data_IF_119629797008
#
_entry.id   IF_119629797008
#
_cell.length_a   1.000
_cell.length_b   1.000
_cell.length_c   1.000
_cell.angle_alpha   90.00
_cell.angle_beta   90.00
_cell.angle_gamma   90.00
#
_symmetry.space_group_name_H-M   'P 1'
#
loop_
_entity.id
_entity.type
_entity.pdbx_description
1 polymer ?
#
# COMPACT_ATOMS: atom_id res chain seq x y z
N UNK A 1 -12.92 21.46 27.28
CA UNK A 1 -13.99 20.37 27.02
C UNK A 1 -13.07 19.14 25.98
N UNK A 2 -13.55 18.14 26.99
CA UNK A 2 -12.56 16.79 26.08
C UNK A 2 -13.25 16.68 24.96
N UNK A 3 -12.95 16.43 23.70
CA UNK A 3 -13.21 15.75 22.71
C UNK A 3 -13.12 13.58 23.03
N UNK A 4 -14.19 13.48 23.32
CA UNK A 4 -14.05 11.96 23.37
C UNK A 4 -13.01 11.40 22.44
N UNK A 5 -12.46 10.35 22.82
CA UNK A 5 -11.89 9.76 21.79
C UNK A 5 -12.99 8.84 21.18
N UNK A 6 -12.92 8.44 19.83
CA UNK A 6 -13.63 7.63 19.39
C UNK A 6 -13.13 6.06 19.10
N UNK A 7 -13.72 5.62 20.33
CA UNK A 7 -13.29 4.12 20.27
C UNK A 7 -13.75 3.15 19.22
N UNK A 8 -13.09 3.04 18.24
CA UNK A 8 -13.69 2.62 17.21
C UNK A 8 -13.94 0.44 17.34
N UNK A 9 -14.21 -0.03 16.55
CA UNK A 9 -14.54 -1.40 16.86
C UNK A 9 -13.27 -1.77 16.76
N UNK A 10 -12.59 -2.84 17.31
CA UNK A 10 -11.48 -3.99 17.38
C UNK A 10 -11.63 -4.82 16.42
N UNK A 11 -11.12 -5.31 15.15
CA UNK A 11 -10.99 -6.60 14.48
C UNK A 11 -9.95 -7.54 14.34
N UNK A 12 -10.02 -8.38 14.91
CA UNK A 12 -9.03 -9.57 15.04
C UNK A 12 -8.60 -10.17 14.27
N UNK A 13 -7.60 -10.67 14.10
CA UNK A 13 -6.86 -11.82 12.49
C UNK A 13 -7.57 -12.35 12.13
N UNK A 14 -8.51 -13.31 13.12
CA UNK A 14 -9.49 -14.05 12.07
C UNK A 14 -10.50 -13.24 11.18
N UNK A 15 -10.75 -12.18 12.23
CA UNK A 15 -12.15 -11.66 11.39
C UNK A 15 -11.85 -10.90 10.30
N UNK A 16 -10.22 -10.24 10.22
CA UNK A 16 -9.49 -10.12 9.41
C UNK A 16 -9.40 -10.61 8.13
N UNK A 17 -9.33 -11.93 8.71
CA UNK A 17 -8.90 -13.06 7.45
C UNK A 17 -9.81 -13.47 6.46
N UNK A 18 -11.14 -13.10 6.99
CA UNK A 18 -12.37 -13.83 6.72
C UNK A 18 -12.79 -12.51 5.46
N UNK A 19 -12.55 -11.30 6.04
CA UNK A 19 -12.49 -10.71 4.56
C UNK A 19 -11.80 -10.24 3.67
N UNK A 20 -10.67 -10.95 3.65
CA UNK A 20 -9.56 -11.26 2.37
C UNK A 20 -10.20 -11.08 1.19
N UNK A 21 -11.06 -12.19 1.01
CA UNK A 21 -11.89 -12.32 -0.32
C UNK A 21 -12.47 -11.41 -0.90
N UNK A 22 -13.44 -10.81 -0.12
CA UNK A 22 -14.29 -9.80 0.05
C UNK A 22 -13.95 -8.44 -0.82
N UNK A 23 -12.98 -8.19 0.19
CA UNK A 23 -11.90 -7.07 0.47
C UNK A 23 -10.94 -7.22 -1.25
N UNK A 24 -10.77 -8.33 -1.66
CA UNK A 24 -10.05 -8.44 -2.75
C UNK A 24 -10.84 -8.43 -3.83
N UNK A 25 -12.38 -8.60 -4.14
CA UNK A 25 -13.44 -8.68 -5.12
C UNK A 25 -13.41 -6.81 -5.17
N UNK A 26 -13.71 -6.19 -4.22
CA UNK A 26 -13.51 -4.89 -4.37
C UNK A 26 -12.37 -4.01 -4.98
N UNK A 27 -11.03 -5.05 -4.80
CA UNK A 27 -10.05 -4.16 -5.59
C UNK A 27 -9.86 -4.83 -6.55
N UNK A 28 -10.26 -6.01 -7.72
CA UNK A 28 -10.36 -6.38 -8.33
C UNK A 28 -11.73 -5.81 -9.20
N UNK A 29 -12.44 -5.10 -8.79
CA UNK A 29 -13.20 -4.52 -9.86
C UNK A 29 -12.91 -3.09 -9.64
N UNK A 30 -12.25 -2.62 -8.61
CA UNK A 30 -11.70 -0.91 -9.11
C UNK A 30 -10.81 -0.92 -9.88
N UNK A 31 -9.98 -1.46 -9.80
CA UNK A 31 -8.63 -1.66 -11.36
C UNK A 31 -9.19 -2.30 -12.76
N UNK A 32 -10.69 -3.16 -12.64
CA UNK A 32 -11.49 -3.51 -14.08
C UNK A 32 -11.94 -1.81 -14.28
N UNK A 33 -12.37 -1.58 -13.54
CA UNK A 33 -13.35 0.06 -13.71
C UNK A 33 -12.09 1.19 -14.35
N UNK A 34 -10.91 1.33 -13.28
CA UNK A 34 -9.66 1.72 -14.07
C UNK A 34 -9.51 1.63 -15.01
N UNK A 35 -8.81 0.52 -15.86
CA UNK A 35 -9.00 -0.35 -17.19
C UNK A 35 -9.62 -0.16 -18.16
N UNK A 36 -11.05 0.42 -17.78
CA UNK A 36 -11.94 0.87 -18.87
C UNK A 36 -12.26 1.75 -19.03
N UNK A 37 -11.17 3.11 -18.29
CA UNK A 37 -11.48 4.47 -18.55
C UNK A 37 -10.70 4.66 -19.72
N UNK A 38 -10.78 5.56 -21.02
CA UNK A 38 -9.89 5.52 -21.79
C UNK A 38 -9.24 6.62 -21.98
N UNK A 39 -7.80 6.38 -21.73
CA UNK A 39 -6.52 7.38 -21.22
C UNK A 39 -6.78 8.15 -22.50
N UNK A 40 -6.66 8.09 -23.50
CA UNK A 40 -6.66 9.47 -24.83
C UNK A 40 -7.83 10.39 -24.77
N UNK A 41 -8.67 10.54 -23.89
CA UNK A 41 -9.49 11.74 -23.84
C UNK A 41 -9.75 11.75 -22.17
N UNK A 42 -8.77 11.35 -21.36
CA UNK A 42 -8.73 11.79 -20.33
C UNK A 42 -8.82 13.39 -19.43
N UNK A 43 -9.75 13.39 -19.10
CA UNK A 43 -9.74 14.82 -18.38
C UNK A 43 -8.90 14.68 -17.06
N UNK A 44 -7.53 15.68 -16.84
CA UNK A 44 -7.07 15.64 -15.63
C UNK A 44 -7.62 16.94 -15.11
N UNK A 45 -7.47 16.79 -13.77
CA UNK A 45 -7.38 17.84 -12.67
C UNK A 45 -6.53 18.08 -11.75
N UNK A 46 -6.49 18.91 -11.28
CA UNK A 46 -5.20 19.67 -10.59
C UNK A 46 -5.72 19.31 -8.93
N UNK A 47 -5.26 18.65 -8.08
CA UNK A 47 -5.51 18.79 -6.57
C UNK A 47 -4.90 20.05 -5.87
N UNK A 48 -5.02 20.53 -5.16
CA UNK A 48 -5.01 21.40 -4.19
C UNK A 48 -2.94 21.65 -4.11
N UNK A 49 -2.74 20.08 -3.85
CA UNK A 49 -1.55 20.22 -3.60
C UNK A 49 -0.61 19.49 -5.18
N UNK A 50 -1.32 20.15 -5.91
CA UNK A 50 -0.98 19.59 -7.69
C UNK A 50 -1.09 18.53 -7.77
N UNK A 51 -1.00 17.60 -7.06
CA UNK A 51 -1.14 16.29 -7.61
C UNK A 51 -2.73 15.48 -8.84
N UNK A 52 -2.17 15.28 -9.80
CA UNK A 52 -3.60 14.86 -10.71
C UNK A 52 -4.11 14.19 -10.32
N UNK A 53 -5.71 14.18 -10.54
CA UNK A 53 -6.94 13.42 -9.94
C UNK A 53 -7.67 13.18 -11.25
N UNK A 54 -8.18 11.68 -11.46
CA UNK A 54 -8.58 11.62 -12.77
C UNK A 54 -10.13 11.14 -12.61
N UNK A 55 -10.97 10.94 -13.64
CA UNK A 55 -12.03 9.88 -13.49
C UNK A 55 -12.07 8.49 -12.98
N UNK A 56 -10.88 7.44 -13.44
CA UNK A 56 -10.14 6.51 -13.07
C UNK A 56 -10.55 6.45 -11.67
N UNK A 57 -9.49 7.20 -10.90
CA UNK A 57 -9.61 7.72 -9.25
C UNK A 57 -11.22 7.62 -8.67
N UNK A 58 -12.19 8.58 -9.31
CA UNK A 58 -13.16 8.50 -8.19
C UNK A 58 -14.34 7.26 -8.90
N UNK A 59 -14.11 6.86 -10.12
CA UNK A 59 -14.23 5.25 -10.39
C UNK A 59 -14.30 4.41 -9.03
N UNK A 60 -12.74 4.22 -9.11
CA UNK A 60 -12.34 3.00 -8.20
C UNK A 60 -12.46 3.14 -6.58
N UNK A 61 -12.73 5.30 -6.55
CA UNK A 61 -13.01 5.19 -4.88
C UNK A 61 -14.55 4.76 -4.80
N UNK A 62 -15.26 4.90 -5.59
CA UNK A 62 -17.02 4.77 -5.50
C UNK A 62 -17.30 3.27 -4.80
N UNK A 63 -16.42 2.35 -5.76
CA UNK A 63 -16.66 0.93 -5.68
C UNK A 63 -15.89 0.43 -4.70
N UNK A 64 -14.84 0.99 -3.76
CA UNK A 64 -14.41 0.51 -2.93
C UNK A 64 -15.37 1.05 -1.88
N UNK A 65 -15.31 2.48 -1.55
CA UNK A 65 -16.31 3.36 -0.69
C UNK A 65 -17.49 2.61 -0.56
N UNK A 66 -18.52 2.46 -1.46
CA UNK A 66 -19.81 1.85 -1.44
C UNK A 66 -19.53 0.47 -1.16
N UNK A 67 -18.56 -0.11 -1.37
CA UNK A 67 -18.49 -2.37 -0.99
C UNK A 67 -18.47 -2.09 0.05
N UNK A 68 -17.23 -1.29 1.00
CA UNK A 68 -17.18 -1.29 2.61
C UNK A 68 -18.02 -0.66 3.37
N UNK A 69 -18.92 -0.11 2.47
CA UNK A 69 -19.95 0.67 3.49
C UNK A 69 -21.36 -0.78 3.76
N UNK A 70 -20.95 -1.67 2.43
CA UNK A 70 -21.93 -2.81 2.78
C UNK A 70 -21.51 -3.93 3.50
N UNK A 71 -20.12 -4.45 3.46
CA UNK A 71 -19.89 -5.11 4.15
C UNK A 71 -19.35 -5.01 5.53
N UNK A 72 -18.98 -3.79 5.85
CA UNK A 72 -18.89 -3.91 6.49
C UNK A 72 -18.88 -1.87 7.48
N UNK A 73 -19.90 -1.33 7.18
CA UNK A 73 -19.94 0.07 7.54
C UNK A 73 -19.93 0.42 8.84
N UNK A 74 -19.86 -0.19 9.75
CA UNK A 74 -19.48 0.43 11.01
C UNK A 74 -18.11 0.81 11.07
N UNK A 75 -17.41 0.11 10.47
CA UNK A 75 -15.34 0.39 10.55
C UNK A 75 -15.43 2.03 9.16
N UNK A 76 -14.52 3.41 9.96
CA UNK A 76 -14.22 4.29 8.74
C UNK A 76 -13.65 3.76 7.81
N UNK A 77 -14.23 4.21 6.61
CA UNK A 77 -13.14 3.93 5.73
C UNK A 77 -12.39 5.34 5.05
N UNK A 78 -11.40 5.70 5.11
CA UNK A 78 -10.44 6.82 4.61
C UNK A 78 -9.49 6.90 3.36
N UNK A 79 -9.98 7.45 2.78
CA UNK A 79 -9.53 7.64 1.19
C UNK A 79 -8.58 8.77 0.87
N UNK A 80 -7.90 8.93 -0.21
CA UNK A 80 -7.40 9.79 -0.61
C UNK A 80 -8.15 10.83 -1.62
N UNK A 81 -9.39 10.59 -2.04
CA UNK A 81 -10.30 11.11 -2.85
C UNK A 81 -11.84 11.52 -1.93
N UNK A 82 -11.08 11.43 -0.84
CA UNK A 82 -12.51 12.21 0.20
C UNK A 82 -12.55 12.89 1.44
N UNK A 83 -12.72 13.58 1.74
CA UNK A 83 -12.75 14.55 3.02
C UNK A 83 -12.93 13.36 4.34
N UNK A 84 -12.24 13.30 5.07
CA UNK A 84 -11.85 12.44 6.36
C UNK A 84 -12.64 12.62 7.12
N UNK A 85 -13.50 11.40 7.29
CA UNK A 85 -14.62 11.38 8.41
C UNK A 85 -14.08 11.45 10.12
N UNK A 86 -12.69 11.57 10.39
CA UNK A 86 -12.79 10.80 11.97
C UNK A 86 -11.39 12.28 12.17
N UNK A 87 -11.23 12.63 13.27
CA UNK A 87 -10.07 13.30 14.55
C UNK A 87 -8.94 12.44 14.23
N UNK A 88 -8.08 12.95 14.12
CA UNK A 88 -7.12 12.46 14.96
C UNK A 88 -5.81 13.01 16.02
N UNK A 89 -5.55 11.93 17.15
CA UNK A 89 -4.99 10.24 16.78
C UNK A 89 -6.48 9.43 16.44
N UNK A 90 -6.60 8.97 15.73
CA UNK A 90 -7.87 7.54 15.70
C UNK A 90 -7.67 6.80 16.40
N UNK A 91 -8.51 5.98 17.25
CA UNK A 91 -8.69 4.63 17.51
C UNK A 91 -9.29 3.58 17.54
N UNK A 92 -8.80 2.14 17.46
CA UNK A 92 -9.92 1.16 16.96
C UNK A 92 -9.71 0.82 15.44
N UNK A 93 -10.11 0.49 14.56
CA UNK A 93 -10.05 -0.35 13.12
C UNK A 93 -10.97 0.88 12.16
N UNK A 94 -10.04 1.06 11.00
CA UNK A 94 -10.16 1.05 10.07
C UNK A 94 -9.84 1.37 9.23
N UNK A 95 -10.26 1.76 7.79
CA UNK A 95 -9.62 1.99 6.52
C UNK A 95 -8.91 2.39 5.96
N UNK A 96 -7.69 2.36 5.36
CA UNK A 96 -7.31 3.24 4.42
C UNK A 96 -6.94 2.90 2.85
N UNK A 97 -7.23 3.87 2.19
CA UNK A 97 -7.48 3.61 0.95
C UNK A 97 -6.74 4.81 0.13
N UNK A 98 -6.10 3.95 -1.20
CA UNK A 98 -5.82 4.88 -2.29
C UNK A 98 -5.95 4.03 -3.47
N UNK A 99 -7.22 4.69 -3.94
CA UNK A 99 -8.10 4.23 -4.92
C UNK A 99 -7.18 4.03 -6.29
N UNK A 100 -6.13 4.88 -7.12
CA UNK A 100 -5.73 5.31 -7.79
C UNK A 100 -3.74 5.13 -7.35
N UNK A 101 -3.05 4.73 -6.71
CA UNK A 101 -1.77 5.14 -5.95
C UNK A 101 -0.93 4.91 -7.83
N UNK A 102 -0.22 6.11 -7.92
CA UNK A 102 0.61 6.32 -9.19
C UNK A 102 -0.66 7.18 -11.41
N UNK A 103 -1.07 7.83 -10.27
CA UNK A 103 -2.15 8.56 -10.88
C UNK A 103 -1.14 8.98 -12.17
N UNK A 104 0.47 9.77 -11.82
CA UNK A 104 1.04 9.72 -13.11
C UNK A 104 1.30 9.30 -14.01
N UNK A 105 1.58 7.61 -13.41
CA UNK A 105 2.28 6.69 -14.16
C UNK A 105 0.94 6.12 -14.77
N UNK A 106 -0.49 6.23 -14.60
CA UNK A 106 -1.62 5.86 -15.39
C UNK A 106 -2.08 6.94 -16.65
N UNK A 107 -1.83 8.32 -16.02
CA UNK A 107 -1.72 9.31 -17.07
C UNK A 107 -0.57 9.52 -18.25
N UNK A 108 0.39 8.71 -17.88
CA UNK A 108 1.05 8.71 -18.81
C UNK A 108 1.26 7.06 -19.74
N UNK A 109 1.15 6.84 -19.30
CA UNK A 109 0.46 5.30 -20.27
C UNK A 109 1.40 4.34 -19.39
N UNK A 110 1.73 4.33 -18.35
CA UNK A 110 2.17 2.88 -18.07
C UNK A 110 1.36 2.25 -17.25
N UNK A 111 2.03 0.88 -16.61
CA UNK A 111 1.20 0.04 -16.25
C UNK A 111 1.42 -0.50 -14.70
N UNK A 112 2.34 0.75 -14.06
CA UNK A 112 2.83 0.30 -12.24
C UNK A 112 1.94 0.95 -12.21
N UNK A 113 0.82 1.35 -11.55
CA UNK A 113 0.01 2.15 -10.54
C UNK A 113 -1.31 0.85 -10.21
N UNK A 114 -1.02 1.24 -8.82
CA UNK A 114 -2.25 0.30 -7.45
C UNK A 114 -3.22 1.02 -7.35
N UNK A 115 -4.50 -0.07 -6.75
CA UNK A 115 -5.62 0.40 -5.86
C UNK A 115 -4.83 -0.50 -4.81
N UNK A 116 -4.91 0.06 -3.87
CA UNK A 116 -4.16 -0.05 -2.09
C UNK A 116 -5.28 -0.01 -1.34
N UNK A 117 -5.39 -0.58 -0.78
CA UNK A 117 -6.78 -1.00 0.10
C UNK A 117 -6.15 -1.42 1.61
N UNK A 118 -6.10 -1.06 2.67
CA UNK A 118 -5.74 -1.44 4.22
C UNK A 118 -6.64 -1.50 4.92
N UNK A 119 -6.80 -2.97 6.21
CA UNK A 119 -7.14 -2.74 7.29
C UNK A 119 -6.11 -2.29 8.50
N UNK A 120 -6.26 -1.04 8.79
CA UNK A 120 -5.25 -0.81 10.12
C UNK A 120 -5.90 -0.76 11.46
N UNK A 121 -5.58 -1.72 12.74
CA UNK A 121 -6.20 -1.81 13.86
C UNK A 121 -5.23 -1.24 14.95
N UNK A 122 -5.75 -0.13 15.78
CA UNK A 122 -5.23 0.58 16.68
C UNK A 122 -3.36 1.07 16.28
N UNK A 123 -3.58 1.85 14.81
CA UNK A 123 -2.25 2.25 14.55
C UNK A 123 -1.41 1.18 14.10
N UNK A 124 -1.70 -0.02 13.67
CA UNK A 124 -1.22 -0.96 13.22
C UNK A 124 -1.85 -1.91 11.86
N UNK A 125 -1.33 -1.22 10.74
CA UNK A 125 -1.70 -2.27 9.32
C UNK A 125 -2.08 -4.02 9.52
N UNK A 126 -3.38 -4.48 9.51
CA UNK A 126 -3.57 -5.67 10.05
C UNK A 126 -3.60 -6.66 8.95
N UNK A 127 -4.15 -6.19 7.83
CA UNK A 127 -4.22 -6.66 6.21
C UNK A 127 -4.45 -5.51 5.06
N UNK A 128 -3.82 -6.15 4.25
CA UNK A 128 -3.64 -5.10 3.06
C UNK A 128 -3.79 -5.42 1.91
N UNK A 129 -4.20 -5.41 0.61
CA UNK A 129 -4.08 -6.18 -0.49
C UNK A 129 -3.89 -4.26 -1.45
N UNK A 130 -2.97 -4.85 -2.25
CA UNK A 130 -2.34 -3.88 -3.72
C UNK A 130 -2.50 -4.94 -4.71
N UNK A 131 -3.60 -4.22 -5.33
CA UNK A 131 -4.16 -4.49 -6.84
C UNK A 131 -3.07 -3.61 -7.86
N UNK A 132 -2.51 -4.68 -8.67
CA UNK A 132 -1.78 -3.92 -9.91
C UNK A 132 -2.29 -4.16 -11.22
N UNK A 133 -3.69 -3.66 -11.66
CA UNK A 133 -4.78 -3.88 -12.63
C UNK A 133 -3.97 -4.21 -14.07
N UNK A 134 -2.86 -3.18 -14.67
CA UNK A 134 -2.43 -3.13 -15.77
C UNK A 134 -0.92 -4.57 -15.89
N UNK A 135 -0.50 -5.11 -14.42
CA UNK A 135 0.04 -6.13 -14.44
C UNK A 135 -0.60 -7.67 -14.70
N UNK A 136 -1.96 -7.65 -14.15
CA UNK A 136 -2.69 -8.20 -13.93
C UNK A 136 -2.03 -9.59 -12.66
N UNK A 137 -1.69 -8.49 -11.71
CA UNK A 137 -1.53 -8.83 -10.11
C UNK A 137 -2.15 -8.50 -8.94
N UNK A 138 -2.44 -9.10 -8.07
CA UNK A 138 -2.41 -8.55 -6.34
C UNK A 138 -1.78 -9.15 -5.80
N UNK A 139 -1.22 -8.63 -4.84
CA UNK A 139 -0.49 -8.95 -3.81
C UNK A 139 -1.31 -8.76 -2.44
N UNK A 140 -1.61 -10.01 -1.72
CA UNK A 140 -2.30 -9.69 -0.49
C UNK A 140 -1.43 -10.32 0.60
N UNK A 141 -2.24 -9.76 1.80
CA UNK A 141 -2.05 -10.45 2.98
C UNK A 141 -2.21 -10.06 4.65
N UNK A 142 -2.47 -11.15 5.43
CA UNK A 142 -3.31 -11.05 6.64
C UNK A 142 -1.82 -11.00 7.64
N UNK A 143 -1.17 -10.16 8.55
CA UNK A 143 -0.23 -10.19 9.35
C UNK A 143 -0.50 -11.44 10.57
N UNK A 144 0.37 -12.38 10.75
CA UNK A 144 0.03 -13.99 11.20
C UNK A 144 -0.59 -14.95 10.72
N UNK A 145 -1.04 -14.49 9.23
CA UNK A 145 -1.80 -15.75 8.54
C UNK A 145 -1.06 -15.67 7.14
N UNK A 146 0.28 -15.00 6.68
CA UNK A 146 0.58 -15.20 5.43
C UNK A 146 0.06 -13.96 4.71
N UNK A 147 1.04 -14.55 3.35
CA UNK A 147 0.56 -13.66 2.49
C UNK A 147 1.20 -14.09 1.11
N UNK A 148 -0.02 -13.91 -0.27
CA UNK A 148 0.14 -14.65 -1.71
C UNK A 148 0.11 -13.76 -2.32
N UNK A 149 0.13 -14.01 -3.71
CA UNK A 149 0.47 -13.34 -4.91
C UNK A 149 -0.36 -13.96 -5.71
N UNK A 150 -1.82 -13.08 -6.19
CA UNK A 150 -2.49 -13.88 -7.23
C UNK A 150 -2.61 -13.47 -8.51
N UNK A 151 -2.49 -14.21 -9.67
CA UNK A 151 -2.71 -13.45 -10.89
C UNK A 151 -4.39 -13.33 -11.50
N UNK A 152 -4.11 -12.78 -12.34
CA UNK A 152 -5.61 -11.79 -12.88
C UNK A 152 -5.28 -12.02 -14.21
N UNK A 153 -6.94 -12.63 -14.38
CA UNK A 153 -7.48 -12.12 -15.98
C UNK A 153 -8.80 -11.16 -15.76
N UNK A 154 -8.85 -10.00 -16.14
CA UNK A 154 -10.01 -9.61 -16.42
C UNK A 154 -10.55 -9.47 -14.57
N UNK A 155 -11.89 -9.22 -14.47
CA UNK A 155 -11.98 -9.54 -13.35
C UNK A 155 -12.38 -11.11 -12.22
N UNK A 156 -11.22 -11.99 -12.63
CA UNK A 156 -11.28 -13.36 -12.05
C UNK A 156 -9.84 -13.62 -11.44
N UNK A 157 -9.76 -14.42 -10.31
CA UNK A 157 -8.88 -14.89 -9.98
C UNK A 157 -8.00 -15.67 -10.49
N UNK A 158 -6.97 -15.93 -11.22
CA UNK A 158 -6.66 -17.58 -12.01
C UNK A 158 -5.62 -18.19 -10.85
N UNK A 159 -4.98 -17.66 -10.09
CA UNK A 159 -4.03 -18.47 -9.40
C UNK A 159 -3.59 -17.70 -8.14
N UNK A 160 -3.58 -18.28 -7.29
CA UNK A 160 -3.00 -17.99 -5.62
C UNK A 160 -2.09 -18.79 -5.06
N UNK A 161 -0.73 -17.66 -5.19
CA UNK A 161 0.63 -18.25 -4.44
C UNK A 161 1.02 -17.96 -3.25
N UNK A 162 1.24 -18.46 -2.31
CA UNK A 162 2.67 -18.53 -0.77
C UNK A 162 3.26 -17.62 -1.45
N UNK A 163 3.79 -16.14 -0.88
CA UNK A 163 4.80 -15.57 -1.07
C UNK A 163 5.67 -15.04 0.30
N UNK A 164 6.78 -15.15 0.65
CA UNK A 164 7.75 -14.74 1.29
C UNK A 164 8.70 -13.64 1.16
N UNK A 165 8.99 -13.12 1.80
CA UNK A 165 10.47 -11.96 1.36
C UNK A 165 11.43 -12.92 1.75
N UNK A 166 12.61 -12.27 1.28
CA UNK A 166 13.80 -13.10 1.48
C UNK A 166 14.65 -12.55 2.65
N UNK A 167 15.54 -13.84 2.60
CA UNK A 167 17.20 -13.69 3.29
C UNK A 167 18.01 -12.67 2.78
N UNK A 168 18.55 -11.87 4.02
CA UNK A 168 19.57 -10.84 3.47
C UNK A 168 20.92 -12.25 2.18
N UNK A 169 20.78 -10.90 1.05
CA UNK A 169 22.27 -11.27 0.48
C UNK A 169 23.43 -11.88 1.18
N UNK A 170 23.68 -13.24 0.39
CA UNK A 170 25.15 -13.41 1.27
C UNK A 170 26.29 -12.65 0.66
N UNK A 171 27.30 -12.80 1.62
CA UNK A 171 28.54 -12.08 1.31
C UNK A 171 28.94 -12.26 -0.34
N UNK A 172 29.03 -10.90 -0.98
CA UNK A 172 29.26 -11.01 -2.42
C UNK A 172 28.27 -10.80 -3.34
N UNK A 173 27.37 -11.21 -2.64
CA UNK A 173 25.61 -11.14 -3.64
C UNK A 173 25.40 -9.38 -3.54
N UNK A 174 24.22 -8.88 -5.06
CA UNK A 174 24.45 -7.42 -4.60
C UNK A 174 22.93 -7.50 -3.78
N UNK A 175 22.86 -6.48 -3.09
CA UNK A 175 21.65 -5.37 -2.59
C UNK A 175 20.58 -5.56 -3.74
N UNK A 176 18.95 -5.47 -4.10
CA UNK A 176 18.23 -5.48 -4.58
C UNK A 176 17.48 -4.55 -3.98
N UNK A 177 17.56 -2.88 -4.25
CA UNK A 177 16.51 -1.79 -3.67
C UNK A 177 15.65 -1.80 -5.15
N UNK A 178 14.33 -2.23 -4.16
CA UNK A 178 13.10 -1.34 -5.12
C UNK A 178 12.69 0.50 -5.02
N UNK A 179 13.20 0.88 -5.98
CA UNK A 179 13.14 2.56 -5.76
C UNK A 179 12.31 2.91 -6.70
N UNK A 180 11.64 3.96 -6.49
CA UNK A 180 10.23 4.56 -6.75
C UNK A 180 11.20 5.39 -8.29
N UNK A 181 9.94 5.09 -9.28
CA UNK A 181 10.54 6.14 -10.74
C UNK A 181 10.82 7.54 -10.80
N UNK A 182 9.18 7.68 -10.37
CA UNK A 182 9.02 9.22 -9.92
C UNK A 182 9.64 10.09 -9.17
N UNK A 183 9.67 9.21 -7.83
CA UNK A 183 9.63 9.96 -6.82
C UNK A 183 11.42 9.81 -6.07
N UNK A 184 12.37 10.29 -6.22
CA UNK A 184 13.77 9.72 -5.84
C UNK A 184 14.14 10.97 -5.06
N UNK A 185 14.47 10.52 -3.42
CA UNK A 185 15.04 11.14 -2.65
C UNK A 185 16.61 11.04 -2.51
N UNK A 186 17.08 12.39 -1.72
CA UNK A 186 18.64 12.12 -1.28
C UNK A 186 18.92 11.35 -0.53
N UNK A 187 18.70 10.89 0.49
CA UNK A 187 18.25 10.62 1.40
C UNK A 187 18.40 8.89 1.16
N UNK A 188 17.22 8.61 0.20
CA UNK A 188 16.79 7.04 0.04
C UNK A 188 18.19 6.70 -0.82
N UNK A 189 18.88 7.32 -1.57
CA UNK A 189 19.80 6.78 -2.59
C UNK A 189 21.18 7.18 -1.78
N UNK A 190 21.53 7.94 -1.14
CA UNK A 190 22.42 7.98 0.07
C UNK A 190 22.58 6.67 1.21
N UNK A 191 21.48 6.01 1.17
CA UNK A 191 21.13 4.91 2.21
C UNK A 191 21.27 3.87 1.54
N UNK A 192 21.21 3.66 0.23
CA UNK A 192 20.87 2.23 -1.39
C UNK A 192 22.71 2.31 -1.51
N UNK A 193 23.15 3.48 -1.56
CA UNK A 193 24.54 3.36 -1.94
C UNK A 193 25.60 2.85 -0.96
N UNK A 194 25.34 3.00 0.41
CA UNK A 194 25.94 2.22 1.49
C UNK A 194 25.82 1.35 1.95
N UNK A 195 24.94 0.44 0.60
CA UNK A 195 24.56 -1.24 0.81
C UNK A 195 25.65 -1.97 -0.14
N UNK A 196 26.36 -3.05 0.37
CA UNK A 196 27.47 -3.49 -0.69
C UNK A 196 26.81 -3.99 -2.21
N UNK A 197 27.28 -3.24 -3.26
CA UNK A 197 26.80 -3.39 -4.41
C UNK A 197 25.18 -3.60 -5.13
N UNK A 198 24.83 -2.78 -4.02
CA UNK A 198 23.37 -2.19 -4.36
C UNK A 198 22.78 -1.90 -6.25
N UNK A 199 22.26 -2.48 -6.40
CA UNK A 199 21.47 -3.03 -7.55
C UNK A 199 19.85 -2.14 -7.78
N UNK A 200 19.48 -1.18 -8.23
CA UNK A 200 18.18 -0.45 -8.23
C UNK A 200 17.20 -0.68 -8.93
N UNK A 201 16.33 -1.57 -9.08
CA UNK A 201 14.93 -1.72 -9.70
C UNK A 201 14.00 -0.72 -9.19
N UNK A 202 13.81 0.10 -10.39
CA UNK A 202 12.87 1.26 -10.47
C UNK A 202 11.26 1.09 -10.73
N UNK A 203 10.58 1.11 -10.13
CA UNK A 203 9.16 0.66 -9.90
C UNK A 203 8.26 1.86 -9.81
N UNK A 204 7.10 1.82 -10.05
CA UNK A 204 5.76 2.72 -9.84
C UNK A 204 5.22 1.92 -8.97
N UNK A 205 4.45 3.05 -7.95
CA UNK A 205 3.19 2.89 -6.81
C UNK A 205 4.00 1.65 -5.88
N UNK A 206 2.92 1.44 -5.34
CA UNK A 206 2.80 0.06 -4.45
C UNK A 206 3.52 -1.71 -4.85
N UNK A 207 4.05 -1.55 -5.98
CA UNK A 207 4.47 -2.59 -6.95
C UNK A 207 5.86 -2.88 -6.31
N UNK A 208 6.34 -1.19 -5.58
CA UNK A 208 7.74 -1.93 -4.65
C UNK A 208 7.40 -3.06 -3.53
N UNK A 209 6.40 -2.43 -2.88
CA UNK A 209 5.88 -3.37 -1.89
C UNK A 209 5.93 -4.83 -2.53
N UNK A 210 5.18 -4.82 -3.27
CA UNK A 210 4.74 -6.54 -3.88
C UNK A 210 5.88 -7.06 -4.64
N UNK A 211 7.16 -6.19 -4.85
CA UNK A 211 8.25 -7.51 -5.31
C UNK A 211 9.16 -7.43 -3.96
N UNK A 212 8.90 -6.60 -2.85
CA UNK A 212 9.39 -7.28 -1.81
C UNK A 212 9.08 -8.09 -1.17
N UNK A 213 7.62 -8.36 -0.65
CA UNK A 213 7.10 -9.57 -0.33
C UNK A 213 6.98 -10.72 -0.92
N UNK A 214 7.22 -10.99 -2.61
CA UNK A 214 7.24 -12.06 -3.15
C UNK A 214 8.94 -12.10 -3.33
N UNK A 215 9.68 -11.57 -2.38
CA UNK A 215 11.31 -11.86 -2.18
C UNK A 215 12.04 -11.42 -3.52
N UNK A 216 11.82 -10.54 -4.44
CA UNK A 216 12.39 -10.06 -5.53
C UNK A 216 13.23 -9.02 -5.52
N UNK A 217 12.82 -8.28 -4.16
CA UNK A 217 13.50 -7.17 -3.62
C UNK A 217 14.22 -7.71 -2.44
N UNK A 218 15.09 -6.72 -1.65
CA UNK A 218 15.84 -6.91 -0.63
C UNK A 218 15.21 -6.05 0.38
N UNK A 219 14.79 -4.23 -0.38
CA UNK A 219 14.74 -3.48 0.65
C UNK A 219 13.98 -2.31 -0.45
N UNK A 220 13.21 -1.48 0.70
CA UNK A 220 12.48 -0.47 -0.15
C UNK A 220 12.56 0.99 0.82
N UNK A 221 13.36 1.80 0.67
CA UNK A 221 13.37 2.75 1.65
C UNK A 221 12.88 4.16 0.77
N UNK A 222 12.06 4.55 1.66
CA UNK A 222 11.76 5.96 1.19
C UNK A 222 11.76 6.95 2.24
N UNK A 223 12.85 7.87 1.73
CA UNK A 223 13.32 8.58 3.11
C UNK A 223 12.89 9.89 2.88
N UNK A 224 11.57 10.30 2.39
CA UNK A 224 10.80 11.60 2.11
C UNK A 224 9.38 11.69 2.48
N UNK A 225 8.75 12.39 2.54
CA UNK A 225 7.14 11.82 3.31
C UNK A 225 5.92 11.59 2.18
N UNK A 226 5.52 11.08 2.24
CA UNK A 226 4.26 10.42 1.38
C UNK A 226 3.02 10.16 2.48
N UNK A 227 1.62 10.09 1.39
CA UNK A 227 0.95 9.74 2.75
C UNK A 227 0.96 8.12 3.07
N UNK A 228 -0.31 7.97 4.19
CA UNK A 228 -0.30 6.70 5.13
C UNK A 228 -1.17 5.82 4.29
N UNK A 229 -2.22 6.12 3.24
CA UNK A 229 -2.23 4.96 2.39
C UNK A 229 -1.22 4.69 1.31
N UNK A 230 -0.44 5.68 1.00
CA UNK A 230 0.43 4.88 0.16
C UNK A 230 1.04 3.40 0.65
N UNK A 231 1.37 3.59 2.21
CA UNK A 231 2.37 2.94 2.81
C UNK A 231 1.50 1.11 3.37
N UNK A 232 0.41 1.75 3.81
CA UNK A 232 -0.72 0.75 4.94
C UNK A 232 -0.17 -0.58 4.03
N UNK A 233 -1.61 -0.28 2.73
CA UNK A 233 -1.55 -2.32 2.19
C UNK A 233 -0.04 -2.84 1.81
N UNK A 234 0.92 -2.38 1.63
CA UNK A 234 2.05 -2.40 1.97
C UNK A 234 2.86 -3.07 3.13
N UNK A 235 2.64 -2.08 3.75
CA UNK A 235 3.60 -2.24 5.31
C UNK A 235 2.44 -3.95 5.44
N UNK A 236 1.35 -3.92 5.63
CA UNK A 236 0.66 -5.27 5.73
C UNK A 236 0.96 -6.56 4.74
N UNK A 237 1.27 -6.09 3.99
CA UNK A 237 1.53 -7.39 2.72
C UNK A 237 3.01 -8.07 3.22
N UNK A 238 3.44 -6.85 3.24
CA UNK A 238 5.43 -7.24 3.77
C UNK A 238 5.62 -7.61 4.82
N UNK A 239 4.40 -7.36 6.00
CA UNK A 239 4.78 -8.22 7.07
C UNK A 239 4.13 -9.32 7.19
N UNK A 240 2.96 -9.73 6.76
CA UNK A 240 2.63 -10.95 6.44
C UNK A 240 3.26 -11.97 5.86
N UNK A 241 4.25 -11.56 4.92
CA UNK A 241 5.17 -11.81 4.11
C UNK A 241 6.06 -12.15 4.83
N UNK A 242 6.72 -11.88 5.96
CA UNK A 242 7.55 -12.36 7.08
C UNK A 242 9.21 -10.63 7.12
N UNK A 243 8.22 -10.33 5.95
CA UNK A 243 9.30 -8.55 6.02
C UNK A 243 9.04 -7.52 7.21
N UNK A 244 9.62 -7.08 7.48
CA UNK A 244 9.18 -5.57 8.18
C UNK A 244 9.51 -4.40 7.84
N UNK A 245 8.41 -3.28 7.98
CA UNK A 245 8.64 -1.89 8.03
C UNK A 245 8.86 -1.39 9.27
N UNK A 246 9.65 -0.12 9.29
CA UNK A 246 10.16 0.69 10.26
C UNK A 246 10.50 2.42 9.65
N UNK A 247 10.98 2.86 10.52
CA UNK A 247 11.23 4.74 9.96
C UNK A 247 12.91 4.13 10.10
N UNK A 248 13.47 5.24 9.83
CA UNK A 248 15.17 5.26 9.43
C UNK A 248 15.20 4.90 10.73
N UNK A 249 14.95 5.06 11.82
CA UNK A 249 15.37 4.44 13.54
C UNK A 249 15.43 3.11 13.86
N UNK A 250 14.58 2.23 12.67
CA UNK A 250 14.27 1.18 13.48
C UNK A 250 13.08 1.06 14.06
N UNK A 251 12.50 2.02 14.71
CA UNK A 251 11.26 2.27 15.28
C UNK A 251 9.71 1.55 14.43
N UNK A 252 8.51 1.19 14.96
CA UNK A 252 7.63 0.52 14.13
C UNK A 252 6.82 1.99 13.66
N UNK A 253 5.91 1.83 12.35
CA UNK A 253 5.60 2.72 11.96
C UNK A 253 3.86 3.01 13.01
N UNK A 254 3.34 4.48 12.68
CA UNK A 254 2.13 4.39 13.73
C UNK A 254 1.18 5.04 12.28
N UNK A 255 0.17 4.82 12.30
CA UNK A 255 -0.60 4.85 11.40
C UNK A 255 -1.67 5.62 12.03
N UNK A 256 -3.01 6.61 11.25
CA UNK A 256 -3.92 7.66 12.03
C UNK A 256 -3.49 8.11 13.38
N UNK A 257 -2.18 8.01 13.75
CA UNK A 257 -1.89 8.99 14.91
C UNK A 257 -1.17 10.41 14.59
N UNK A 258 -0.48 10.39 13.48
CA UNK A 258 0.29 12.01 13.02
C UNK A 258 -0.37 13.04 13.29
N UNK A 259 0.35 13.77 13.75
CA UNK A 259 -0.24 16.09 14.15
C UNK A 259 -0.18 16.09 12.74
N UNK A 260 0.31 16.09 12.01
CA UNK A 260 0.10 16.43 10.23
C UNK A 260 -1.06 15.75 9.25
N UNK A 261 -1.71 15.01 10.07
CA UNK A 261 -2.97 14.68 9.04
C UNK A 261 -2.60 12.84 8.86
N UNK A 262 -2.85 12.41 7.66
CA UNK A 262 -2.41 11.23 6.92
C UNK A 262 -0.74 11.35 6.05
N UNK A 263 -0.18 12.11 6.95
CA UNK A 263 1.46 11.84 6.85
C UNK A 263 2.17 10.93 7.63
N UNK A 264 3.00 10.35 6.38
CA UNK A 264 4.08 9.21 6.61
C UNK A 264 5.51 10.04 6.43
N UNK A 265 6.19 9.88 7.51
CA UNK A 265 7.39 11.21 7.21
C UNK A 265 8.67 10.47 6.93
N UNK A 266 8.72 9.12 6.22
CA UNK A 266 9.87 8.30 6.16
C UNK A 266 9.58 6.60 6.20
N UNK A 267 9.84 6.04 6.15
CA UNK A 267 10.21 4.66 6.17
C UNK A 267 11.39 3.57 5.37
N UNK A 268 11.61 2.58 5.80
CA UNK A 268 12.72 1.71 4.97
C UNK A 268 11.48 0.12 5.29
N UNK A 269 11.33 -0.47 4.14
CA UNK A 269 10.49 -1.96 4.12
C UNK A 269 11.67 -2.66 3.68
N UNK A 270 12.11 -3.98 4.40
CA UNK A 270 13.26 -4.85 4.65
C UNK A 270 12.09 -6.40 4.62
N UNK A 271 12.68 -6.85 3.54
CA UNK A 271 12.64 -8.18 2.96
C UNK A 271 13.26 -9.15 4.39
N UNK A 272 14.41 -8.92 4.69
CA UNK A 272 14.75 -10.00 6.03
C UNK A 272 14.87 -8.73 7.24
N UNK A 273 13.91 -8.82 8.34
CA UNK A 273 13.58 -8.63 9.80
C UNK A 273 14.64 -8.11 10.60
N UNK A 274 15.96 -8.98 10.32
CA UNK A 274 17.22 -8.76 10.59
C UNK A 274 17.90 -7.38 10.05
N UNK A 275 17.85 -6.81 9.49
CA UNK A 275 18.15 -6.21 8.07
C UNK A 275 17.68 -4.44 9.30
N UNK A 276 16.50 -4.82 10.02
CA UNK A 276 15.95 -3.37 10.31
C UNK A 276 16.70 -3.04 11.82
N UNK A 277 17.70 -3.57 12.27
CA UNK A 277 18.51 -3.28 13.86
C UNK A 277 19.54 -2.47 13.84
#
# INVERSE_FOLDING_TARGET
MNAAASSGRNVEADAAAALIEPLTDLVLRAGAAIMAVNRSTLAIEGKADGSPVTEADFAADRIIGDGLAQLIGDIPALSEERPHPVSLPYRGSFFLIDPLDGTKEFVAGRDEFTVNLALVMNGTPLLGIIGAPALGLIWRGVVGRGAERLSVAGTSTARAEPIHTRSLPKPGDPWIAAVSRSHGDARSEAFIASRPGAVRERLGSAVKFGRLAEGAADIYPRLAPTSEWDVAAGHAVVTAAGGKVTDAKGAALRFGEGPDGFVMPEFIAWGDPSAAS
#
